data_IF_829368394590
#
_entry.id   IF_829368394590
#
_cell.length_a   1.000
_cell.length_b   1.000
_cell.length_c   1.000
_cell.angle_alpha   90.00
_cell.angle_beta   90.00
_cell.angle_gamma   90.00
#
_symmetry.space_group_name_H-M   'P 1'
#
loop_
_entity.id
_entity.type
_entity.pdbx_description
1 polymer ?
#
# COMPACT_ATOMS: atom_id res chain seq x y z
N UNK A 1 -1.90 14.22 11.64
CA UNK A 1 -1.81 14.64 10.61
C UNK A 1 -2.79 14.81 9.98
N UNK A 2 -2.59 15.81 8.62
CA UNK A 2 -3.62 16.14 7.91
C UNK A 2 -4.23 14.77 6.76
N UNK A 3 -3.61 13.76 6.86
CA UNK A 3 -4.53 12.64 6.39
C UNK A 3 -5.51 11.77 6.83
N UNK A 4 -5.50 12.55 8.44
CA UNK A 4 -7.10 11.73 9.16
C UNK A 4 -7.97 12.17 8.84
N UNK A 5 -7.91 13.14 8.05
CA UNK A 5 -9.22 14.58 7.78
C UNK A 5 -9.82 13.63 6.63
N UNK A 6 -8.84 12.95 5.79
CA UNK A 6 -9.46 12.08 4.33
C UNK A 6 -10.65 10.99 4.82
N UNK A 7 -10.50 10.89 6.26
CA UNK A 7 -11.78 9.82 6.61
C UNK A 7 -13.16 10.70 6.47
N UNK A 8 -13.29 11.81 6.51
CA UNK A 8 -14.42 12.56 6.27
C UNK A 8 -14.73 12.67 5.07
N UNK A 9 -14.15 11.77 4.37
CA UNK A 9 -14.55 12.42 2.69
C UNK A 9 -15.50 10.80 2.62
N UNK A 10 -15.14 9.27 3.51
CA UNK A 10 -15.95 8.53 3.20
C UNK A 10 -16.77 8.77 4.59
N UNK A 11 -16.70 8.55 5.52
CA UNK A 11 -17.18 8.52 6.81
C UNK A 11 -18.09 10.05 7.09
N UNK A 12 -19.51 9.60 7.80
CA UNK A 12 -20.54 10.52 8.29
C UNK A 12 -20.49 11.10 9.34
N UNK A 13 -19.42 10.07 10.04
CA UNK A 13 -19.29 10.42 11.14
C UNK A 13 -17.56 9.41 12.08
N UNK A 14 -16.83 9.67 12.95
CA UNK A 14 -15.52 9.69 12.88
C UNK A 14 -15.32 8.62 14.29
N UNK A 15 -15.61 7.89 15.08
CA UNK A 15 -15.09 7.93 16.19
C UNK A 15 -13.81 7.50 16.67
N UNK A 16 -13.11 7.91 17.73
CA UNK A 16 -11.85 7.11 18.01
C UNK A 16 -11.65 7.08 19.94
N UNK A 17 -11.34 6.05 20.43
CA UNK A 17 -11.52 5.62 21.48
C UNK A 17 -9.82 5.17 21.65
N UNK A 18 -9.07 5.76 22.48
CA UNK A 18 -7.53 6.29 22.81
C UNK A 18 -7.43 5.75 23.54
N UNK A 19 -6.38 4.93 24.48
CA UNK A 19 -5.41 4.76 25.99
C UNK A 19 -4.00 4.86 25.79
N UNK A 20 -3.20 5.95 26.30
CA UNK A 20 -2.38 6.16 26.13
C UNK A 20 -1.58 4.97 27.22
N UNK A 21 -0.54 4.57 26.48
CA UNK A 21 0.40 3.16 27.49
C UNK A 21 0.94 4.43 28.62
N UNK A 22 0.53 3.31 29.83
CA UNK A 22 0.98 3.33 31.37
C UNK A 22 -0.31 4.49 31.56
N UNK A 23 -1.50 4.55 31.43
CA UNK A 23 -3.06 5.19 31.47
C UNK A 23 -3.95 4.55 31.52
N UNK A 24 -4.58 4.73 32.95
CA UNK A 24 -5.64 4.27 32.74
C UNK A 24 -6.88 4.10 32.60
N UNK A 25 -6.72 5.71 31.91
CA UNK A 25 -7.99 6.58 31.22
C UNK A 25 -7.93 6.53 29.91
N UNK A 26 -9.23 6.07 29.38
CA UNK A 26 -9.68 5.42 28.44
C UNK A 26 -11.06 6.38 27.74
N UNK A 27 -10.20 7.29 26.59
CA UNK A 27 -11.69 8.17 26.35
C UNK A 27 -11.79 8.14 25.03
N UNK A 28 -12.86 8.33 24.47
CA UNK A 28 -13.64 8.24 23.18
C UNK A 28 -13.78 9.86 22.68
N UNK A 29 -13.13 10.19 21.60
CA UNK A 29 -13.55 11.28 21.02
C UNK A 29 -14.37 11.25 19.79
N UNK A 30 -15.57 12.12 19.38
CA UNK A 30 -16.63 11.81 18.32
C UNK A 30 -16.37 13.09 17.42
N UNK A 31 -16.55 12.76 16.14
CA UNK A 31 -16.78 14.11 15.31
C UNK A 31 -17.65 14.10 14.37
N UNK A 32 -18.81 14.45 13.38
CA UNK A 32 -19.36 14.42 11.98
C UNK A 32 -19.08 15.05 11.00
N UNK A 33 -17.62 16.13 11.46
CA UNK A 33 -17.04 16.54 10.14
C UNK A 33 -17.52 17.99 10.16
N UNK A 34 -18.18 18.61 10.84
CA UNK A 34 -19.16 19.65 10.52
C UNK A 34 -18.59 20.96 12.00
N UNK A 35 -19.46 20.74 12.73
CA UNK A 35 -19.41 21.78 13.86
C UNK A 35 -19.11 21.09 15.11
N UNK A 36 -17.44 21.14 15.64
CA UNK A 36 -16.74 20.53 16.86
C UNK A 36 -16.88 19.09 16.86
N UNK A 37 -16.20 18.97 18.21
CA UNK A 37 -16.60 17.56 18.72
C UNK A 37 -16.85 16.79 20.03
N UNK A 38 -17.14 16.01 20.20
CA UNK A 38 -17.22 15.14 21.97
C UNK A 38 -15.94 14.69 22.34
N UNK A 39 -15.99 14.65 23.71
CA UNK A 39 -15.20 13.51 24.37
C UNK A 39 -15.54 12.96 25.67
N UNK A 40 -15.82 11.99 25.79
CA UNK A 40 -16.55 11.35 26.73
C UNK A 40 -15.29 9.98 27.32
N UNK A 41 -15.77 9.62 28.24
CA UNK A 41 -15.24 8.38 28.88
C UNK A 41 -15.67 7.53 28.23
N UNK A 42 -14.72 6.10 27.28
CA UNK A 42 -15.34 5.16 26.52
C UNK A 42 -15.76 4.09 27.44
N UNK A 43 -16.99 3.10 26.66
CA UNK A 43 -17.71 2.39 27.32
C UNK A 43 -16.73 1.20 27.49
N UNK A 44 -17.48 0.46 28.67
CA UNK A 44 -16.21 -1.08 29.19
C UNK A 44 -15.86 -2.03 27.34
N UNK A 45 -16.89 -1.93 26.52
CA UNK A 45 -16.72 -2.77 25.34
C UNK A 45 -15.84 -2.08 24.51
N UNK A 46 -15.54 -0.12 24.35
CA UNK A 46 -14.67 0.15 23.97
C UNK A 46 -13.53 -0.22 24.53
N UNK A 47 -13.17 -0.02 25.57
CA UNK A 47 -11.72 0.19 26.90
C UNK A 47 -11.44 -1.45 26.10
N UNK A 48 -12.37 -2.81 25.92
CA UNK A 48 -11.88 -3.61 25.99
C UNK A 48 -11.19 -4.03 24.30
N UNK A 49 -11.63 -2.89 23.24
CA UNK A 49 -10.90 -2.96 21.90
C UNK A 49 -8.95 -2.26 22.20
N UNK A 50 -9.24 -1.53 23.01
CA UNK A 50 -8.55 -1.02 22.63
C UNK A 50 -7.21 -1.58 24.19
N UNK A 51 -7.26 -2.56 24.68
CA UNK A 51 -6.68 -3.33 25.53
C UNK A 51 -6.18 -2.51 26.35
N UNK A 52 -4.39 -2.67 27.12
CA UNK A 52 -3.62 -1.83 27.77
C UNK A 52 -3.25 -0.67 27.19
N UNK A 53 -3.02 -0.14 26.16
CA UNK A 53 -2.64 0.83 25.08
C UNK A 53 -3.07 0.48 23.67
N UNK A 54 -3.35 1.81 22.46
CA UNK A 54 -4.09 1.81 21.59
C UNK A 54 -4.78 2.91 21.23
N UNK A 55 -5.07 2.63 20.03
CA UNK A 55 -6.20 3.33 19.28
C UNK A 55 -7.12 2.61 18.24
N UNK A 56 -8.40 2.86 18.88
CA UNK A 56 -9.65 2.48 17.78
C UNK A 56 -9.58 3.42 17.10
N UNK A 57 -9.99 3.14 15.72
CA UNK A 57 -10.97 4.37 15.19
C UNK A 57 -12.13 3.64 14.16
N UNK A 58 -13.40 3.82 14.22
CA UNK A 58 -14.64 3.51 13.69
C UNK A 58 -14.85 4.54 12.73
N UNK A 59 -15.46 4.47 11.88
CA UNK A 59 -15.97 5.02 10.43
C UNK A 59 -17.58 4.55 10.55
N UNK A 60 -18.26 5.43 10.37
CA UNK A 60 -19.29 5.30 9.97
C UNK A 60 -19.61 5.67 8.96
N UNK A 61 -19.67 4.72 7.93
CA UNK A 61 -19.51 5.04 6.53
C UNK A 61 -21.08 5.64 5.88
N UNK A 62 -20.74 6.85 5.41
CA UNK A 62 -22.08 6.87 4.40
C UNK A 62 -22.54 6.40 2.86
N UNK A 63 -23.58 6.49 3.12
CA UNK A 63 -24.55 5.38 2.31
C UNK A 63 -23.86 5.51 0.80
N UNK A 64 -23.74 4.34 -0.17
CA UNK A 64 -23.43 4.12 -1.35
C UNK A 64 -24.31 5.61 -2.15
N UNK A 65 -24.00 5.92 -3.24
CA UNK A 65 -24.32 6.61 -4.35
C UNK A 65 -24.35 6.33 -5.23
N UNK A 66 -24.89 6.60 -6.44
CA UNK A 66 -24.60 6.49 -8.02
C UNK A 66 -23.32 6.87 -8.58
N UNK A 67 -22.84 7.88 -7.44
CA UNK A 67 -21.25 8.02 -8.00
C UNK A 67 -20.24 7.63 -7.39
N UNK A 68 -20.38 7.47 -5.93
CA UNK A 68 -19.88 7.09 -5.00
C UNK A 68 -19.87 5.66 -4.45
N UNK A 69 -19.27 4.20 -4.57
CA UNK A 69 -19.75 3.32 -4.13
C UNK A 69 -18.86 2.71 -2.76
N UNK A 70 -19.12 3.51 -1.28
CA UNK A 70 -18.51 3.25 -0.45
C UNK A 70 -18.69 1.90 0.50
N UNK A 71 -19.80 0.85 -0.43
CA UNK A 71 -20.04 -0.19 0.30
C UNK A 71 -18.64 -1.28 -0.75
N UNK A 72 -17.76 -0.90 -1.25
CA UNK A 72 -16.97 -1.48 -1.55
C UNK A 72 -15.61 -1.51 -0.50
N UNK A 73 -15.65 -0.13 0.43
CA UNK A 73 -14.71 -0.32 1.65
C UNK A 73 -14.85 -1.30 2.52
N UNK A 74 -16.05 -1.64 2.50
CA UNK A 74 -16.06 -2.90 3.46
C UNK A 74 -15.86 -4.20 2.78
N UNK A 75 -15.47 -4.13 1.38
CA UNK A 75 -14.86 -5.50 1.08
C UNK A 75 -12.98 -6.09 1.18
N UNK A 76 -13.39 -7.29 1.58
CA UNK A 76 -12.01 -7.59 2.08
C UNK A 76 -11.41 -7.60 1.14
N UNK A 77 -11.41 -7.81 0.04
CA UNK A 77 -10.65 -7.68 -1.52
C UNK A 77 -9.79 -6.37 -1.60
N UNK A 78 -11.38 -5.33 -1.62
CA UNK A 78 -10.81 -3.90 -1.58
C UNK A 78 -9.79 -3.26 -1.05
N UNK A 79 -10.03 -3.97 0.36
CA UNK A 79 -8.96 -3.29 1.17
C UNK A 79 -7.61 -3.97 1.19
N UNK A 80 -7.63 -5.17 0.84
CA UNK A 80 -6.36 -5.56 0.62
C UNK A 80 -5.71 -4.79 -0.76
N UNK A 81 -6.16 -4.97 -1.83
CA UNK A 81 -5.98 -4.14 -3.26
C UNK A 81 -5.21 -2.77 -2.32
N UNK A 82 -6.08 -1.90 -1.57
CA UNK A 82 -5.77 -0.74 -1.18
C UNK A 82 -4.48 -0.75 -0.59
N UNK A 83 -4.74 -1.58 0.11
CA UNK A 83 -3.13 -1.87 1.27
C UNK A 83 -1.95 -2.13 0.57
N UNK A 84 -1.99 -3.08 -0.55
CA UNK A 84 -0.85 -4.03 -0.87
C UNK A 84 -0.53 -2.68 -1.91
N UNK A 85 -1.10 -1.69 -2.69
CA UNK A 85 -0.89 -0.78 -3.60
C UNK A 85 -0.21 0.88 -2.53
N UNK A 86 -0.55 0.70 -1.51
CA UNK A 86 -1.00 2.32 -1.18
C UNK A 86 0.51 2.13 0.31
N UNK A 87 0.07 1.02 0.95
CA UNK A 87 0.90 1.10 1.82
C UNK A 87 1.41 -0.46 2.55
N UNK A 88 1.96 -1.07 0.89
CA UNK A 88 2.66 -2.22 1.46
C UNK A 88 3.44 -2.76 1.96
N UNK A 89 4.27 -1.51 2.38
CA UNK A 89 5.70 -1.30 2.73
C UNK A 89 5.83 -0.58 3.73
N UNK A 90 5.17 -0.05 4.39
CA UNK A 90 4.71 0.59 5.48
C UNK A 90 5.34 -0.11 7.00
N UNK A 91 6.29 0.45 7.44
CA UNK A 91 7.26 -0.36 8.57
C UNK A 91 5.92 -1.46 9.52
N UNK A 92 5.05 -1.11 9.80
CA UNK A 92 4.61 -1.81 10.88
C UNK A 92 3.93 -2.86 10.01
N UNK A 93 3.37 -4.15 10.97
CA UNK A 93 2.30 -5.03 10.41
C UNK A 93 0.75 -4.43 10.16
N UNK A 94 0.24 -4.25 9.02
CA UNK A 94 -1.36 -4.32 8.69
C UNK A 94 -1.94 -5.32 8.59
N UNK A 95 -2.44 -5.92 9.33
CA UNK A 95 -3.40 -6.92 9.89
C UNK A 95 -4.91 -6.78 9.60
N UNK A 96 -5.65 -7.79 9.06
CA UNK A 96 -7.07 -7.83 8.75
C UNK A 96 -7.40 -9.49 9.09
N UNK A 97 -8.31 -9.57 9.71
CA UNK A 97 -9.06 -10.49 9.76
C UNK A 97 -9.99 -11.31 8.12
N UNK A 98 -9.65 -12.48 7.46
CA UNK A 98 -9.62 -12.57 6.38
C UNK A 98 -10.66 -14.02 6.77
N UNK A 99 -11.27 -14.07 5.78
CA UNK A 99 -12.25 -15.46 5.60
C UNK A 99 -11.73 -16.17 4.72
N UNK A 100 -11.23 -17.58 5.25
CA UNK A 100 -10.43 -18.85 4.59
C UNK A 100 -11.54 -19.74 4.24
N UNK A 101 -11.55 -20.95 3.30
CA UNK A 101 -12.00 -22.26 3.12
C UNK A 101 -11.19 -23.04 3.38
N UNK A 102 -11.41 -24.04 4.24
CA UNK A 102 -10.69 -25.04 3.88
C UNK A 102 -11.51 -26.58 3.64
N UNK A 103 -11.15 -27.51 3.20
CA UNK A 103 -11.51 -28.60 3.19
C UNK A 103 -11.91 -29.50 4.34
N UNK A 104 -12.75 -30.32 4.82
CA UNK A 104 -12.82 -30.70 5.85
C UNK A 104 -11.89 -32.34 5.24
N UNK A 105 -11.39 -32.98 6.32
CA UNK A 105 -11.02 -34.58 5.57
C UNK A 105 -12.14 -35.49 5.45
N UNK A 106 -11.81 -36.04 4.25
CA UNK A 106 -12.50 -36.98 3.56
C UNK A 106 -12.71 -38.09 5.04
N UNK A 107 -13.95 -38.28 5.45
CA UNK A 107 -14.60 -39.78 6.13
C UNK A 107 -13.93 -41.15 5.80
N UNK A 108 -13.19 -41.94 6.37
CA UNK A 108 -12.99 -43.13 6.35
C UNK A 108 -13.78 -44.01 5.35
N UNK A 109 -14.57 -43.88 6.00
CA UNK A 109 -16.34 -44.67 4.97
C UNK A 109 -16.73 -43.79 4.39
N UNK A 110 -16.43 -42.80 3.97
CA UNK A 110 -16.76 -41.46 2.86
C UNK A 110 -17.43 -42.43 1.47
N UNK A 111 -18.73 -42.45 0.38
CA UNK A 111 -19.53 -43.14 -0.33
C UNK A 111 -18.64 -42.81 -1.60
N UNK A 112 -18.69 -43.30 -2.43
CA UNK A 112 -17.71 -43.62 -3.68
C UNK A 112 -18.11 -41.60 -4.56
N UNK A 113 -19.51 -41.09 -4.14
CA UNK A 113 -20.18 -40.23 -4.56
C UNK A 113 -19.74 -39.33 -3.93
N UNK A 114 -18.95 -39.28 -2.93
CA UNK A 114 -18.55 -37.86 -1.53
C UNK A 114 -17.90 -36.64 -2.46
N UNK A 115 -19.01 -35.79 -1.83
CA UNK A 115 -18.73 -34.59 -2.49
C UNK A 115 -17.83 -33.82 -1.08
N UNK A 116 -16.71 -33.05 -1.54
CA UNK A 116 -15.81 -32.17 -0.54
C UNK A 116 -16.80 -31.43 0.66
N UNK A 117 -16.68 -31.28 1.65
CA UNK A 117 -17.50 -30.23 2.43
C UNK A 117 -16.13 -28.97 2.82
N UNK A 118 -16.85 -28.03 2.68
CA UNK A 118 -16.22 -27.13 3.00
C UNK A 118 -16.26 -26.43 4.43
N UNK A 119 -15.06 -25.88 5.10
CA UNK A 119 -15.69 -24.95 6.31
C UNK A 119 -15.09 -23.24 6.06
N UNK A 120 -15.63 -22.36 6.04
CA UNK A 120 -14.99 -21.19 6.97
C UNK A 120 -14.78 -20.77 8.14
N UNK A 121 -13.72 -20.41 7.80
CA UNK A 121 -12.86 -19.99 9.10
C UNK A 121 -12.36 -18.89 8.64
N UNK A 122 -12.42 -17.96 10.17
CA UNK A 122 -11.82 -16.43 10.11
C UNK A 122 -10.17 -16.69 10.30
N UNK A 123 -9.39 -15.80 10.19
CA UNK A 123 -7.90 -15.90 10.41
C UNK A 123 -7.62 -14.21 10.12
N UNK A 124 -6.40 -14.09 11.21
CA UNK A 124 -5.79 -12.76 11.25
C UNK A 124 -4.87 -12.78 10.30
N UNK A 125 -4.31 -12.30 9.38
CA UNK A 125 -3.26 -12.23 8.25
C UNK A 125 -2.37 -10.61 8.33
N UNK A 126 -1.79 -10.66 8.05
CA UNK A 126 -0.49 -9.93 7.64
C UNK A 126 -0.58 -9.67 6.19
N UNK A 127 -1.17 -8.23 5.45
CA UNK A 127 -1.46 -8.00 4.33
C UNK A 127 -0.41 -7.22 3.74
N UNK A 128 0.91 -6.72 4.26
CA UNK A 128 1.81 -5.77 3.81
C UNK A 128 3.09 -6.48 3.92
N UNK A 129 3.78 -5.68 2.88
CA UNK A 129 5.34 -6.93 3.01
C UNK A 129 6.18 -6.41 3.75
N UNK A 130 6.19 -5.29 4.50
CA UNK A 130 6.86 -4.84 4.94
C UNK A 130 8.69 -3.78 4.84
N UNK A 131 9.05 -5.09 4.45
CA UNK A 131 10.53 -4.74 3.68
C UNK A 131 10.53 -4.45 2.35
N UNK A 132 10.61 -3.58 1.68
CA UNK A 132 10.88 -3.85 -0.30
C UNK A 132 11.57 -4.21 -0.57
N UNK A 133 11.75 -4.66 -1.56
CA UNK A 133 12.88 -5.74 -1.79
C UNK A 133 14.08 -4.78 -2.43
N UNK A 134 13.91 -3.36 -3.31
CA UNK A 134 15.23 -2.45 -3.11
C UNK A 134 15.47 -1.85 -2.13
N UNK A 135 15.01 -2.24 -1.27
CA UNK A 135 16.00 -2.19 -0.05
C UNK A 135 16.58 -3.17 0.89
N UNK A 136 16.47 -4.54 0.83
CA UNK A 136 17.29 -5.60 0.79
C UNK A 136 18.70 -5.19 0.13
N UNK A 137 19.51 -6.18 1.01
CA UNK A 137 21.01 -5.84 0.43
C UNK A 137 21.22 -7.28 -1.17
N UNK A 138 22.06 -7.00 -1.78
CA UNK A 138 22.12 -7.66 -3.26
C UNK A 138 21.93 -9.38 -2.73
N UNK A 139 22.96 -9.29 -1.41
CA UNK A 139 23.50 -10.60 -1.00
C UNK A 139 22.04 -11.59 -0.40
N UNK A 140 20.91 -10.44 -0.65
CA UNK A 140 19.66 -10.96 0.43
C UNK A 140 18.47 -11.56 -1.04
N UNK A 141 18.91 -11.06 -2.02
CA UNK A 141 17.98 -11.09 -3.13
C UNK A 141 18.49 -11.56 -4.35
N UNK A 142 17.97 -12.79 -4.64
CA UNK A 142 18.38 -13.16 -6.04
C UNK A 142 17.57 -13.02 -7.32
N UNK A 143 18.25 -13.28 -8.26
CA UNK A 143 18.06 -12.59 -9.81
C UNK A 143 16.31 -13.23 -9.93
N UNK A 144 15.63 -14.39 -9.58
CA UNK A 144 14.49 -15.58 -9.44
C UNK A 144 13.67 -13.79 -8.62
N UNK A 145 13.95 -13.52 -7.47
CA UNK A 145 13.17 -12.67 -6.75
C UNK A 145 12.78 -11.10 -7.78
N UNK A 146 13.76 -10.59 -7.83
CA UNK A 146 14.01 -9.77 -8.81
C UNK A 146 12.62 -9.74 -10.32
N UNK A 147 12.92 -11.15 -10.59
CA UNK A 147 12.09 -11.11 -11.72
C UNK A 147 10.41 -11.67 -11.70
N UNK A 148 10.04 -12.29 -10.48
CA UNK A 148 8.55 -12.42 -9.69
C UNK A 148 8.76 -11.34 -9.51
N UNK A 149 9.11 -10.36 -8.78
CA UNK A 149 8.30 -9.14 -8.32
C UNK A 149 8.36 -7.98 -9.78
N UNK A 150 9.01 -8.60 -10.69
CA UNK A 150 9.37 -7.49 -11.62
C UNK A 150 7.52 -8.14 -12.34
N UNK A 151 7.18 -9.52 -12.82
CA UNK A 151 6.48 -10.01 -13.41
C UNK A 151 5.08 -9.79 -12.06
N UNK A 152 5.08 -10.05 -11.02
CA UNK A 152 3.94 -9.96 -10.06
C UNK A 152 3.37 -8.02 -10.43
N UNK A 153 4.47 -7.18 -10.09
CA UNK A 153 4.56 -5.88 -9.95
C UNK A 153 3.72 -5.15 -11.21
N UNK A 154 4.04 -5.64 -12.47
CA UNK A 154 4.06 -4.93 -13.75
C UNK A 154 3.19 -5.92 -14.70
N UNK A 155 2.24 -6.96 -14.62
CA UNK A 155 1.47 -7.60 -15.06
C UNK A 155 2.42 -8.29 -16.15
N UNK A 156 3.68 -8.58 -16.37
CA UNK A 156 4.42 -9.46 -17.53
C UNK A 156 4.67 -10.59 -17.11
N UNK A 157 4.54 -11.31 -18.14
CA UNK A 157 4.56 -12.72 -18.08
C UNK A 157 5.94 -13.14 -18.17
N UNK A 158 6.52 -12.15 -19.26
CA UNK A 158 8.19 -12.72 -19.17
C UNK A 158 9.39 -11.83 -17.79
N UNK A 159 10.32 -12.96 -17.54
CA UNK A 159 11.30 -11.90 -16.75
C UNK A 159 11.97 -10.73 -17.73
N UNK A 160 12.26 -9.74 -17.06
CA UNK A 160 13.34 -8.53 -17.70
C UNK A 160 14.69 -9.17 -18.06
N UNK A 161 14.56 -8.21 -19.47
CA UNK A 161 16.02 -8.58 -19.89
C UNK A 161 16.92 -7.62 -19.03
N UNK A 162 16.81 -6.85 -18.37
CA UNK A 162 18.10 -6.39 -17.50
C UNK A 162 17.37 -5.84 -16.15
N UNK A 163 18.05 -6.15 -15.05
CA UNK A 163 17.67 -5.34 -13.56
C UNK A 163 18.48 -4.78 -13.19
N UNK A 164 18.41 -3.47 -12.71
CA UNK A 164 19.56 -2.51 -12.19
C UNK A 164 18.99 -1.97 -10.91
N UNK A 165 19.62 -2.18 -9.83
CA UNK A 165 19.24 -2.06 -8.21
C UNK A 165 20.88 -1.21 -8.16
N UNK A 166 19.89 0.07 -7.50
CA UNK A 166 21.18 0.68 -6.60
C UNK A 166 20.58 1.72 -5.30
N UNK A 167 21.63 1.97 -5.11
CA UNK A 167 21.37 2.33 -3.27
C UNK A 167 22.72 4.26 -3.48
N UNK A 168 22.00 5.12 -3.64
CA UNK A 168 22.75 6.42 -3.75
C UNK A 168 22.45 7.24 -2.16
N UNK A 169 23.89 7.78 -1.39
CA UNK A 169 23.96 8.33 -0.13
C UNK A 169 24.48 9.60 -0.61
N UNK A 170 24.12 10.80 0.22
CA UNK A 170 24.82 11.81 -0.03
C UNK A 170 24.07 13.03 0.28
N UNK A 171 24.04 14.13 -0.28
CA UNK A 171 22.87 15.14 -0.25
C UNK A 171 20.91 15.02 -0.37
N UNK A 172 21.04 14.15 -1.43
CA UNK A 172 19.59 13.21 -0.96
C UNK A 172 20.12 11.49 -1.49
N UNK A 173 19.85 10.80 -0.06
CA UNK A 173 19.67 9.65 -0.37
C UNK A 173 18.54 9.03 -0.77
N UNK A 174 18.37 7.84 -1.59
CA UNK A 174 17.17 7.07 -2.28
C UNK A 174 17.97 6.02 -2.77
N UNK A 175 17.03 5.09 -3.16
CA UNK A 175 17.25 3.34 -3.42
C UNK A 175 16.51 3.38 -4.91
N UNK A 176 16.51 2.43 -5.75
CA UNK A 176 16.33 2.74 -6.82
C UNK A 176 16.45 0.68 -7.23
N UNK A 177 15.43 0.55 -8.14
CA UNK A 177 15.44 -0.80 -8.70
C UNK A 177 14.31 -0.52 -9.65
N UNK A 178 15.42 -0.55 -11.43
CA UNK A 178 15.31 -0.59 -12.51
C UNK A 178 15.31 -1.78 -13.49
N UNK A 179 13.95 -1.74 -14.50
CA UNK A 179 13.92 -3.26 -15.13
C UNK A 179 13.95 -2.57 -16.67
N UNK A 180 14.35 -2.85 -17.85
CA UNK A 180 14.57 -3.58 -19.00
C UNK A 180 13.77 -4.51 -19.54
N UNK A 181 12.57 -4.20 -19.77
CA UNK A 181 11.49 -5.19 -20.35
C UNK A 181 12.54 -6.10 -21.81
N UNK A 182 12.01 -7.32 -21.41
CA UNK A 182 12.68 -8.03 -22.36
C UNK A 182 11.87 -7.87 -23.98
N UNK A 183 10.69 -7.36 -23.79
CA UNK A 183 9.56 -6.75 -24.81
C UNK A 183 9.43 -5.28 -24.85
N UNK A 184 9.17 -5.11 -25.90
CA UNK A 184 8.95 -3.31 -25.95
C UNK A 184 6.88 -3.71 -25.10
N UNK A 185 6.87 -2.77 -24.32
CA UNK A 185 5.40 -2.79 -23.91
C UNK A 185 4.37 -2.67 -25.74
N UNK A 186 3.31 -3.62 -25.58
CA UNK A 186 2.60 -3.50 -26.59
C UNK A 186 1.92 -2.34 -27.05
N UNK A 187 1.76 -1.54 -26.08
CA UNK A 187 1.43 -0.13 -26.24
C UNK A 187 1.88 1.11 -26.30
N UNK A 188 3.43 0.67 -25.93
CA UNK A 188 4.36 1.70 -25.67
C UNK A 188 4.11 2.65 -27.22
N UNK A 189 3.77 2.63 -28.28
CA UNK A 189 3.26 4.11 -29.09
C UNK A 189 1.90 4.24 -28.60
N UNK A 190 1.14 3.90 -27.51
CA UNK A 190 -0.60 4.46 -28.04
C UNK A 190 -0.20 5.72 -27.37
N UNK A 191 -1.42 6.68 -27.81
CA UNK A 191 -1.44 7.90 -27.14
C UNK A 191 -2.03 7.73 -25.78
N UNK A 192 -2.24 6.83 -25.35
CA UNK A 192 -2.58 6.34 -23.94
C UNK A 192 -1.50 6.26 -22.91
N UNK A 193 -0.58 6.37 -23.55
CA UNK A 193 0.56 5.13 -22.60
C UNK A 193 1.41 6.04 -21.75
N UNK A 194 1.20 5.88 -20.48
CA UNK A 194 2.10 7.05 -19.57
C UNK A 194 3.46 5.99 -19.04
N UNK A 195 4.41 6.73 -19.67
CA UNK A 195 5.70 6.60 -18.72
C UNK A 195 5.61 6.77 -17.70
N UNK A 196 6.71 6.24 -16.86
CA UNK A 196 7.51 6.98 -15.83
C UNK A 196 7.68 5.63 -14.65
N UNK A 197 8.29 5.66 -13.74
CA UNK A 197 8.62 4.97 -12.90
C UNK A 197 7.48 5.26 -11.67
N UNK A 198 7.75 4.04 -10.75
CA UNK A 198 6.93 4.21 -9.43
C UNK A 198 8.04 5.57 -8.11
N UNK A 199 7.24 6.55 -7.48
CA UNK A 199 8.00 7.01 -6.84
C UNK A 199 7.35 7.29 -5.21
N UNK A 200 8.49 6.61 -4.41
CA UNK A 200 8.40 6.18 -3.09
C UNK A 200 8.78 7.14 -2.10
N UNK A 201 8.29 7.42 -0.99
CA UNK A 201 9.00 8.14 0.00
C UNK A 201 8.68 7.40 1.41
N UNK A 202 9.71 7.15 1.90
CA UNK A 202 10.08 6.46 2.93
C UNK A 202 9.11 5.27 2.92
N UNK A 203 9.16 4.27 1.95
CA UNK A 203 8.25 2.90 1.81
C UNK A 203 6.60 3.62 1.30
N UNK A 204 6.11 4.83 1.45
CA UNK A 204 4.87 5.08 0.76
C UNK A 204 4.82 5.60 -0.44
N UNK A 205 3.92 4.71 -1.36
CA UNK A 205 3.64 5.13 -3.15
C UNK A 205 2.98 6.31 -3.03
N UNK A 206 3.99 7.31 -3.35
CA UNK A 206 3.45 8.71 -3.84
C UNK A 206 3.17 8.88 -4.91
N UNK A 207 3.60 8.49 -6.04
CA UNK A 207 2.91 8.48 -7.60
C UNK A 207 3.24 7.09 -8.29
N UNK A 208 2.22 6.51 -8.97
CA UNK A 208 2.74 5.37 -9.77
C UNK A 208 3.60 5.18 -10.88
N UNK A 209 3.44 6.39 -11.62
CA UNK A 209 4.16 6.74 -12.96
C UNK A 209 4.92 7.93 -12.34
N UNK A 210 5.64 8.12 -12.13
CA UNK A 210 6.12 9.72 -12.34
C UNK A 210 7.55 9.61 -13.74
N UNK A 211 6.94 10.62 -14.48
CA UNK A 211 7.17 10.76 -15.63
C UNK A 211 8.67 11.72 -15.52
N UNK A 212 8.21 12.67 -14.47
CA UNK A 212 9.88 13.35 -14.28
C UNK A 212 11.20 12.22 -14.34
N UNK A 213 11.08 11.20 -13.62
CA UNK A 213 12.01 10.49 -13.53
C UNK A 213 12.86 9.97 -14.52
N UNK A 214 12.26 9.75 -15.75
CA UNK A 214 12.95 9.18 -16.77
C UNK A 214 12.58 10.40 -18.26
N UNK A 215 13.59 10.38 -19.06
CA UNK A 215 13.46 11.06 -20.44
C UNK A 215 12.66 10.29 -21.58
N UNK A 216 11.88 10.64 -22.34
CA UNK A 216 10.76 10.26 -23.60
C UNK A 216 11.34 9.06 -23.79
N UNK A 217 13.12 8.89 -24.14
CA UNK A 217 13.84 7.93 -25.00
C UNK A 217 13.97 6.57 -23.69
N UNK A 218 13.87 6.69 -22.92
CA UNK A 218 13.54 5.59 -21.76
C UNK A 218 11.80 5.18 -21.10
N UNK A 219 11.16 5.74 -22.13
CA UNK A 219 9.71 5.72 -21.75
C UNK A 219 9.15 4.06 -21.33
N UNK A 220 9.74 3.33 -21.79
CA UNK A 220 9.74 1.96 -21.50
C UNK A 220 10.07 1.09 -20.26
N UNK A 221 10.87 1.94 -19.64
CA UNK A 221 11.54 1.63 -18.35
C UNK A 221 10.73 2.06 -17.36
N UNK A 222 10.83 0.62 -16.57
CA UNK A 222 9.62 0.13 -15.44
C UNK A 222 10.51 0.47 -14.38
N UNK A 223 10.26 0.53 -12.88
CA UNK A 223 10.70 0.24 -11.82
C UNK A 223 10.42 1.10 -10.80
N UNK A 224 11.35 1.17 -9.61
CA UNK A 224 11.12 1.93 -8.35
C UNK A 224 12.09 2.71 -7.76
N UNK A 225 11.58 4.10 -7.84
CA UNK A 225 12.23 5.16 -6.65
C UNK A 225 12.04 4.95 -5.16
N UNK A 226 12.82 5.12 -4.37
CA UNK A 226 12.25 5.33 -2.80
C UNK A 226 13.79 6.41 -2.47
N UNK A 227 12.79 7.68 -1.87
CA UNK A 227 13.61 9.06 -1.46
C UNK A 227 13.07 9.29 0.21
N UNK A 228 13.56 8.92 1.57
CA UNK A 228 13.26 9.92 2.41
C UNK A 228 13.06 11.69 2.33
N UNK A 229 13.75 11.53 1.62
CA UNK A 229 13.78 13.34 1.18
C UNK A 229 13.18 14.02 0.63
N UNK A 230 12.15 13.16 0.18
CA UNK A 230 11.11 13.44 -1.06
C UNK A 230 9.83 13.78 0.56
N UNK A 231 9.51 14.78 0.45
CA UNK A 231 8.31 14.86 0.79
C UNK A 231 6.96 14.55 0.92
N UNK A 232 6.14 14.08 2.09
CA UNK A 232 5.32 13.53 1.54
C UNK A 232 3.84 14.40 1.14
N UNK A 233 4.17 15.66 1.37
CA UNK A 233 2.97 16.81 1.62
C UNK A 233 3.02 17.34 -0.23
N UNK A 234 3.11 16.53 -1.23
CA UNK A 234 3.49 17.28 -2.77
C UNK A 234 1.85 16.51 -3.21
N UNK A 235 1.41 18.00 -3.87
CA UNK A 235 0.40 18.17 -4.80
C UNK A 235 1.36 18.04 -6.04
N UNK A 236 0.92 17.12 -6.93
CA UNK A 236 1.56 17.13 -8.23
C UNK A 236 2.71 18.46 -9.14
N UNK A 237 2.36 19.59 -8.86
CA UNK A 237 2.56 20.49 -9.32
C UNK A 237 3.67 20.99 -8.45
N UNK A 238 3.84 20.49 -7.30
CA UNK A 238 4.94 20.92 -6.25
C UNK A 238 6.39 19.46 -6.31
N UNK A 239 5.21 19.07 -7.12
CA UNK A 239 7.00 17.76 -7.21
C UNK A 239 7.81 18.66 -8.45
N UNK A 240 7.20 18.66 -9.82
CA UNK A 240 7.92 19.33 -11.24
C UNK A 240 8.50 20.14 -10.50
N UNK A 241 8.86 21.05 -9.82
CA UNK A 241 9.93 21.99 -9.24
C UNK A 241 10.56 21.96 -8.41
N UNK A 242 10.80 20.21 -7.68
CA UNK A 242 11.44 20.15 -6.92
C UNK A 242 13.13 19.64 -7.65
N UNK A 243 14.21 20.32 -7.13
CA UNK A 243 15.31 20.42 -7.46
C UNK A 243 15.76 18.92 -7.18
N UNK A 244 15.23 18.13 -5.85
CA UNK A 244 15.32 17.19 -5.47
C UNK A 244 15.31 15.71 -6.15
N UNK A 245 13.84 16.10 -6.64
CA UNK A 245 13.93 15.21 -7.93
C UNK A 245 14.60 14.86 -9.15
N UNK A 246 14.50 16.16 -9.28
CA UNK A 246 15.34 16.37 -10.90
C UNK A 246 17.30 15.50 -11.05
N UNK A 247 17.69 16.06 -9.54
CA UNK A 247 19.14 15.27 -9.24
C UNK A 247 18.92 13.94 -9.43
N UNK A 248 17.87 13.48 -8.79
CA UNK A 248 17.50 11.60 -8.93
C UNK A 248 17.34 11.35 -10.39
N UNK A 249 16.62 11.95 -11.17
CA UNK A 249 16.05 11.47 -12.64
C UNK A 249 17.47 11.76 -13.43
N UNK A 250 18.28 12.78 -13.31
CA UNK A 250 19.94 12.97 -13.88
C UNK A 250 20.57 11.50 -13.71
N UNK A 251 20.39 11.02 -12.25
CA UNK A 251 21.26 10.37 -11.72
C UNK A 251 20.66 8.82 -12.13
N UNK A 252 18.70 8.37 -12.75
CA UNK A 252 18.58 7.06 -12.69
C UNK A 252 18.94 7.02 -14.70
N UNK A 253 18.73 8.33 -15.34
CA UNK A 253 19.29 8.12 -16.76
C UNK A 253 20.68 7.36 -16.43
N UNK A 254 21.37 7.83 -16.15
CA UNK A 254 23.09 7.18 -15.90
C UNK A 254 22.84 6.12 -15.71
N UNK A 255 21.86 5.12 -15.34
CA UNK A 255 22.49 3.82 -14.61
C UNK A 255 21.84 3.11 -15.41
#
# INVERSE_FOLDING_TARGET
GVGFYSSFMVASKVRVVSRAFGSDEVNAWECDGLDGYTIEPATPEEVALVGDHGTCITLYLRESTEDENTDELLSEWRLKELIRKYSNYVRYPVRMEVTKRRQLPKPDDAPEDYKPEWESYTELETINSIKPIWKKSKSEVSQEDYDEFYKATFHDYAAPARTISFHAEGRISYDGLLFIPSKAPFDLYSADYEKGIALYSSNVLIQEKCADLVPDYFNFVRGVVDSPDISLNISRETLQQNSQLKAIAKHVERQ
#
